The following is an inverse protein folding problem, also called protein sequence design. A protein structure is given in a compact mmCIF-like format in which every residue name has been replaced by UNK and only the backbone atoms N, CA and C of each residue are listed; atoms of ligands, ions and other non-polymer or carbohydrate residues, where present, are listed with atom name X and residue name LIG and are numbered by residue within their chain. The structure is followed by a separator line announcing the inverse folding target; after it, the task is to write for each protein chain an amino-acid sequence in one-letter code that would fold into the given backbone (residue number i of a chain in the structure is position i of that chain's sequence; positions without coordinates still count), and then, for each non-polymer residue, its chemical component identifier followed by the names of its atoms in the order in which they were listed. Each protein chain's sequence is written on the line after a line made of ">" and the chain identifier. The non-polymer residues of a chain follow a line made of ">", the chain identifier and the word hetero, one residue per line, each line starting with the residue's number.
data_IF_226553795527
#
_entry.id   IF_226553795527
#
_cell.length_a   1.000
_cell.length_b   1.000
_cell.length_c   1.000
_cell.angle_alpha   90.00
_cell.angle_beta   90.00
_cell.angle_gamma   90.00
#
_symmetry.space_group_name_H-M   'P 1'
#
loop_
_entity.id
_entity.type
_entity.pdbx_description
1 polymer ?
#
# COMPACT_ATOMS: atom_id res chain seq x y z
N UNK A 1 -0.59 25.39 -25.62
CA UNK A 1 -0.41 26.27 -24.47
C UNK A 1 -1.12 27.45 -25.06
N UNK A 2 -1.28 28.39 -23.87
CA UNK A 2 -2.00 29.54 -24.20
C UNK A 2 -0.95 30.64 -25.11
N UNK A 3 0.50 30.63 -25.19
CA UNK A 3 1.48 31.06 -25.96
C UNK A 3 1.37 30.60 -27.16
N UNK A 4 1.25 29.73 -27.95
CA UNK A 4 0.88 28.83 -28.79
C UNK A 4 -0.38 28.87 -29.74
N UNK A 5 -1.34 29.63 -29.04
CA UNK A 5 -2.60 30.01 -29.57
C UNK A 5 -2.34 31.28 -29.74
N UNK A 6 -1.40 32.62 -29.22
CA UNK A 6 -1.25 33.77 -29.39
C UNK A 6 -0.44 34.06 -31.07
N UNK A 7 0.66 33.08 -30.39
CA UNK A 7 1.07 32.60 -31.81
C UNK A 7 0.29 32.66 -33.24
N UNK A 8 -0.41 31.35 -33.19
CA UNK A 8 -1.47 31.19 -34.20
C UNK A 8 -2.40 32.52 -34.47
N UNK A 9 -3.00 33.19 -33.48
CA UNK A 9 -3.68 34.04 -33.50
C UNK A 9 -2.45 35.33 -34.50
N UNK A 10 -1.07 35.45 -34.24
CA UNK A 10 -0.36 36.07 -34.90
C UNK A 10 -0.64 36.18 -36.41
N UNK A 11 0.02 34.72 -36.65
CA UNK A 11 0.13 33.84 -38.15
C UNK A 11 -1.40 34.30 -39.19
N UNK A 12 -2.85 34.28 -38.11
CA UNK A 12 -3.77 34.44 -38.82
C UNK A 12 -4.05 35.91 -38.99
N UNK A 13 -3.28 36.80 -37.94
CA UNK A 13 -3.86 38.13 -38.68
C UNK A 13 -2.72 38.37 -39.83
N UNK A 14 -1.53 37.90 -39.53
CA UNK A 14 -0.77 38.07 -40.81
C UNK A 14 -1.03 37.34 -42.20
N UNK A 15 -1.87 36.75 -42.21
CA UNK A 15 -3.01 36.16 -43.64
C UNK A 15 -3.96 36.75 -43.38
N UNK A 16 -4.58 37.50 -43.26
CA UNK A 16 -5.43 38.49 -43.47
C UNK A 16 -5.14 39.61 -43.93
N UNK A 17 -3.59 40.12 -43.74
CA UNK A 17 -3.43 41.20 -44.73
C UNK A 17 -2.87 41.11 -46.07
N UNK A 18 -2.85 39.59 -46.25
CA UNK A 18 -2.42 39.36 -48.19
C UNK A 18 -3.93 39.82 -48.77
N UNK A 19 -3.48 40.28 -49.63
CA UNK A 19 -4.06 41.09 -50.64
C UNK A 19 -4.59 40.16 -52.00
N UNK A 20 -5.49 40.69 -52.98
CA UNK A 20 -5.14 40.18 -54.49
C UNK A 20 -4.60 40.62 -55.45
N UNK A 21 -3.69 41.41 -54.57
CA UNK A 21 -2.39 41.85 -55.56
C UNK A 21 -1.06 40.88 -54.95
N UNK A 22 -1.26 39.92 -53.97
CA UNK A 22 -0.65 39.32 -52.96
C UNK A 22 -0.05 38.18 -54.01
N UNK A 23 1.59 37.86 -54.24
CA UNK A 23 1.80 36.65 -55.48
C UNK A 23 0.75 35.36 -54.34
N UNK A 24 0.79 34.14 -55.45
CA UNK A 24 0.72 33.02 -55.13
C UNK A 24 1.57 32.14 -53.71
N UNK A 25 2.94 32.64 -54.42
CA UNK A 25 3.57 31.84 -53.55
C UNK A 25 3.58 32.39 -52.11
N UNK A 26 3.31 33.88 -51.92
CA UNK A 26 3.03 34.38 -50.78
C UNK A 26 1.69 33.59 -49.69
N UNK A 27 0.94 33.53 -50.49
CA UNK A 27 -0.48 32.85 -49.94
C UNK A 27 -0.33 31.42 -49.52
N UNK A 28 0.24 30.81 -50.61
CA UNK A 28 1.33 29.36 -50.25
C UNK A 28 1.83 29.17 -49.20
N UNK A 29 2.74 29.73 -48.94
CA UNK A 29 3.62 30.23 -48.12
C UNK A 29 2.68 30.32 -46.03
N UNK A 30 2.38 31.11 -46.29
CA UNK A 30 1.31 31.64 -45.20
C UNK A 30 0.58 30.53 -44.94
N UNK A 31 -0.58 29.67 -45.43
CA UNK A 31 -1.65 28.48 -45.43
C UNK A 31 -0.64 27.73 -44.74
N UNK A 32 0.67 27.73 -45.21
CA UNK A 32 1.60 26.09 -44.67
C UNK A 32 1.82 26.23 -43.62
N UNK A 33 2.44 27.54 -43.52
CA UNK A 33 2.62 27.92 -40.95
C UNK A 33 1.83 27.94 -40.76
N UNK A 34 0.40 28.68 -41.37
CA UNK A 34 -0.82 28.22 -40.24
C UNK A 34 -1.18 26.55 -40.28
N UNK A 35 -1.23 26.03 -41.58
CA UNK A 35 -1.47 24.77 -41.47
C UNK A 35 -0.46 23.91 -40.42
N UNK A 36 0.90 24.37 -40.66
CA UNK A 36 1.95 23.89 -38.96
C UNK A 36 1.53 23.70 -37.91
N UNK A 37 1.42 25.27 -37.66
CA UNK A 37 1.20 25.63 -36.09
C UNK A 37 -0.33 24.77 -36.08
N UNK A 38 -1.48 24.91 -36.52
CA UNK A 38 -2.31 23.82 -35.94
C UNK A 38 -1.81 22.57 -35.94
N UNK A 39 -1.45 22.50 -36.64
CA UNK A 39 -0.36 20.45 -36.38
C UNK A 39 0.25 20.60 -34.87
N UNK A 40 0.90 21.44 -34.83
CA UNK A 40 1.32 21.52 -33.66
C UNK A 40 0.98 21.92 -32.42
N UNK A 41 -0.40 22.77 -32.17
CA UNK A 41 -0.49 22.57 -30.77
C UNK A 41 -1.95 21.50 -30.71
N UNK A 42 -2.15 20.84 -31.83
CA UNK A 42 -3.06 19.40 -31.66
C UNK A 42 -2.21 18.32 -31.35
N UNK A 43 -0.96 18.19 -31.29
CA UNK A 43 -0.27 17.34 -30.70
C UNK A 43 -0.24 17.14 -29.92
N UNK A 44 -0.41 15.70 -29.62
CA UNK A 44 -0.68 15.21 -28.05
C UNK A 44 0.64 14.23 -27.47
N UNK A 45 1.15 14.20 -26.24
CA UNK A 45 1.71 13.16 -25.93
C UNK A 45 1.36 12.35 -24.90
N UNK A 46 1.14 11.42 -24.03
CA UNK A 46 0.34 10.50 -23.27
C UNK A 46 1.14 10.24 -22.24
N UNK A 47 0.66 10.41 -21.65
CA UNK A 47 1.56 10.29 -19.42
C UNK A 47 1.17 8.86 -19.05
N UNK A 48 1.95 7.87 -19.05
CA UNK A 48 0.95 7.05 -18.26
C UNK A 48 1.66 6.62 -16.45
N UNK A 49 0.68 6.50 -15.62
CA UNK A 49 0.81 6.68 -14.34
C UNK A 49 0.46 5.27 -14.02
N UNK A 50 1.04 4.48 -13.09
CA UNK A 50 1.00 3.10 -11.83
C UNK A 50 0.94 3.74 -10.81
N UNK A 51 -0.12 2.67 -9.85
CA UNK A 51 0.34 2.49 -8.48
C UNK A 51 0.37 1.19 -8.47
N UNK A 52 1.19 0.88 -7.53
CA UNK A 52 1.42 0.16 -6.49
C UNK A 52 0.34 -0.42 -5.99
N UNK A 53 0.20 -1.95 -5.07
CA UNK A 53 -0.67 -2.08 -4.18
C UNK A 53 -0.79 -0.68 -2.62
N UNK A 54 -1.41 -0.52 -2.06
CA UNK A 54 -1.78 0.16 -0.84
C UNK A 54 -1.71 1.13 -1.14
N UNK A 55 -2.11 1.92 -1.92
CA UNK A 55 -2.62 3.39 -2.66
C UNK A 55 -3.08 3.25 -4.23
N UNK A 56 -3.14 4.74 -4.52
CA UNK A 56 -3.83 4.93 -6.00
C UNK A 56 -2.94 6.60 -6.13
N UNK A 57 -2.83 6.27 -7.84
CA UNK A 57 -2.53 8.02 -8.34
C UNK A 57 -3.96 8.11 -9.50
N UNK A 58 -4.20 9.46 -9.22
CA UNK A 58 -5.09 9.87 -10.70
C UNK A 58 -4.70 10.74 -11.15
N UNK A 59 -5.17 11.03 -12.39
CA UNK A 59 -5.81 9.41 -13.23
C UNK A 59 -4.76 8.69 -12.81
N UNK A 60 -5.29 7.27 -13.45
CA UNK A 60 -4.21 6.36 -13.30
C UNK A 60 -4.28 6.03 -15.49
N UNK A 61 -3.86 5.04 -15.53
CA UNK A 61 -3.01 4.44 -17.25
C UNK A 61 -3.19 5.89 -17.69
N UNK A 62 -3.10 5.45 -19.03
CA UNK A 62 -2.25 6.39 -20.25
C UNK A 62 -3.81 7.78 -19.93
N UNK A 63 -2.91 8.56 -20.47
CA UNK A 63 -3.47 10.17 -20.05
C UNK A 63 -3.35 11.16 -21.30
N UNK A 64 -3.87 11.24 -22.56
CA UNK A 64 -3.06 12.56 -23.28
C UNK A 64 -2.88 13.85 -22.79
N UNK A 65 -2.06 14.75 -22.92
CA UNK A 65 -1.84 16.28 -22.60
C UNK A 65 -1.54 16.94 -24.06
N UNK A 66 -1.91 17.54 -24.22
CA UNK A 66 -1.37 18.48 -25.51
C UNK A 66 -0.06 19.24 -25.36
N UNK A 67 0.56 19.19 -26.34
CA UNK A 67 1.89 20.10 -26.56
C UNK A 67 1.86 21.28 -25.56
N UNK A 68 2.90 21.19 -24.68
CA UNK A 68 3.00 22.26 -24.00
C UNK A 68 2.11 23.10 -23.00
N UNK A 69 1.32 22.02 -22.21
CA UNK A 69 0.21 22.12 -21.35
C UNK A 69 0.63 21.45 -20.37
N UNK A 70 0.45 21.16 -18.65
CA UNK A 70 0.57 20.89 -17.66
C UNK A 70 -0.53 19.58 -17.42
N UNK A 71 0.09 18.87 -16.90
CA UNK A 71 -1.09 17.87 -15.98
C UNK A 71 -0.25 17.41 -14.57
N UNK A 72 -1.29 17.69 -13.65
CA UNK A 72 -1.10 17.32 -12.47
C UNK A 72 -1.95 15.70 -12.29
N UNK A 73 -0.91 14.73 -11.41
CA UNK A 73 -1.57 13.37 -10.57
C UNK A 73 -1.17 13.79 -9.11
N UNK A 74 -2.63 13.25 -8.33
CA UNK A 74 -2.36 13.39 -7.13
C UNK A 74 -1.88 11.42 -6.49
N UNK A 75 -1.72 12.05 -5.65
CA UNK A 75 -0.74 9.90 -5.05
C UNK A 75 -1.79 10.30 -3.75
N UNK A 76 -2.36 9.11 -3.76
CA UNK A 76 -3.09 9.14 -1.81
C UNK A 76 -3.02 7.68 -1.40
N UNK A 77 -1.89 7.40 -0.56
CA UNK A 77 -2.05 5.84 0.11
C UNK A 77 -3.00 5.51 0.86
N UNK A 78 -2.92 4.26 0.86
CA UNK A 78 -4.44 4.23 1.81
C UNK A 78 -4.51 3.86 3.18
N UNK A 79 -5.27 4.01 4.13
CA UNK A 79 -4.98 4.03 5.31
C UNK A 79 -3.86 3.03 5.87
N UNK A 80 -2.95 3.66 6.89
CA UNK A 80 -2.18 2.47 7.39
C UNK A 80 -0.50 2.37 6.14
N UNK A 81 -1.07 2.98 5.30
CA UNK A 81 0.35 2.80 4.41
C UNK A 81 0.88 4.63 3.98
N UNK A 82 1.83 4.55 3.19
CA UNK A 82 2.68 5.74 3.31
C UNK A 82 3.28 5.23 1.71
N UNK A 83 3.71 6.46 0.82
CA UNK A 83 4.18 6.27 -0.27
C UNK A 83 5.39 5.91 -0.17
N UNK A 84 6.22 4.94 -0.64
CA UNK A 84 7.13 4.58 -0.51
C UNK A 84 8.81 4.87 -1.37
N UNK A 85 7.86 4.85 -2.65
CA UNK A 85 9.13 5.55 -3.68
C UNK A 85 8.14 6.25 -5.14
N UNK A 86 8.43 7.12 -5.38
CA UNK A 86 8.04 7.57 -6.62
C UNK A 86 8.81 7.66 -7.94
N UNK A 87 8.80 7.69 -9.24
CA UNK A 87 9.76 7.63 -10.10
C UNK A 87 8.77 8.30 -11.29
N UNK A 88 9.95 8.84 -12.04
CA UNK A 88 9.48 9.72 -13.59
C UNK A 88 10.22 9.48 -14.32
N UNK A 89 9.86 8.89 -15.68
CA UNK A 89 10.49 8.45 -16.53
C UNK A 89 11.57 7.06 -16.43
N UNK A 90 11.36 6.18 -15.20
CA UNK A 90 12.04 5.17 -14.63
C UNK A 90 13.13 6.21 -13.26
N UNK A 91 13.24 7.48 -13.50
CA UNK A 91 14.39 8.09 -12.30
C UNK A 91 13.56 8.34 -11.11
N UNK A 92 14.29 7.93 -10.24
CA UNK A 92 13.61 8.25 -8.72
C UNK A 92 13.30 9.84 -8.41
N UNK A 93 12.60 10.10 -7.70
CA UNK A 93 12.27 11.63 -7.55
C UNK A 93 11.87 11.19 -5.88
N UNK A 94 12.00 12.73 -5.60
CA UNK A 94 11.01 13.02 -4.11
C UNK A 94 9.81 12.51 -3.95
N UNK A 95 9.65 12.15 -2.64
CA UNK A 95 8.16 11.34 -2.53
C UNK A 95 7.37 12.28 -2.51
N UNK A 96 5.90 12.55 -3.05
CA UNK A 96 5.14 13.54 -2.97
C UNK A 96 3.80 13.25 -2.84
N UNK A 97 2.62 14.22 -2.75
CA UNK A 97 1.56 13.66 -2.89
C UNK A 97 0.70 14.09 -3.94
N UNK A 98 1.30 15.02 -4.72
CA UNK A 98 0.94 15.56 -5.98
C UNK A 98 2.22 15.99 -7.09
N UNK A 99 2.14 15.44 -7.94
CA UNK A 99 3.56 15.68 -8.82
C UNK A 99 2.50 16.29 -10.44
N UNK A 100 3.24 17.52 -10.72
CA UNK A 100 3.07 17.92 -12.03
C UNK A 100 3.68 18.24 -13.12
N UNK A 101 3.78 17.16 -14.41
CA UNK A 101 4.57 17.55 -15.50
C UNK A 101 4.18 18.89 -16.14
N UNK A 102 4.92 19.94 -16.20
CA UNK A 102 5.14 21.59 -16.66
C UNK A 102 5.27 21.14 -18.26
N UNK A 103 4.95 21.59 -19.18
CA UNK A 103 5.54 22.07 -20.69
C UNK A 103 5.55 20.83 -21.25
N UNK A 104 4.14 20.14 -21.39
CA UNK A 104 4.78 18.80 -21.57
C UNK A 104 5.01 18.88 -23.41
N UNK A 105 6.51 18.29 -23.19
CA UNK A 105 6.75 18.13 -25.19
C UNK A 105 6.84 16.38 -25.41
N UNK A 106 6.89 15.66 -24.77
CA UNK A 106 7.42 14.15 -25.17
C UNK A 106 6.33 13.25 -24.02
N UNK A 107 6.31 12.25 -24.57
CA UNK A 107 5.72 10.58 -23.73
C UNK A 107 6.68 11.02 -22.15
N UNK A 108 5.66 10.56 -20.65
CA UNK A 108 6.56 10.36 -19.66
C UNK A 108 5.49 9.25 -18.93
N UNK A 109 6.47 8.97 -18.00
CA UNK A 109 5.71 7.78 -17.51
C UNK A 109 5.92 8.12 -15.84
N UNK A 110 5.15 7.65 -15.14
CA UNK A 110 5.63 8.09 -13.55
C UNK A 110 4.83 6.84 -12.98
N UNK A 111 4.82 6.10 -12.17
CA UNK A 111 4.67 5.25 -10.94
C UNK A 111 5.23 5.17 -9.45
N UNK A 112 4.70 4.79 -8.76
CA UNK A 112 4.68 5.17 -7.17
C UNK A 112 4.40 4.20 -6.96
N UNK A 113 5.42 3.90 -5.32
CA UNK A 113 5.02 1.93 -4.55
C UNK A 113 4.50 2.60 -3.50
N UNK A 114 3.99 1.63 -2.17
CA UNK A 114 3.22 2.28 -1.05
C UNK A 114 3.74 1.36 -0.07
N UNK A 115 4.09 1.63 1.21
CA UNK A 115 4.79 0.42 2.09
C UNK A 115 3.81 0.60 3.41
N UNK A 116 3.37 -0.55 4.32
CA UNK A 116 2.68 -0.18 5.29
C UNK A 116 2.97 0.57 6.12
N UNK A 117 2.76 1.59 7.25
CA UNK A 117 3.24 2.01 7.77
C UNK A 117 4.07 1.01 9.18
N UNK A 118 4.76 1.29 9.78
CA UNK A 118 5.42 0.47 11.42
C UNK A 118 4.13 -0.11 11.97
N UNK A 119 3.70 1.31 12.66
CA UNK A 119 2.00 0.64 13.42
C UNK A 119 1.91 -0.77 12.98
N UNK A 120 1.05 -0.47 11.41
CA UNK A 120 -0.17 -1.57 10.91
C UNK A 120 0.78 -2.26 10.82
N UNK A 121 2.08 -2.64 10.72
CA UNK A 121 2.66 -4.03 10.90
C UNK A 121 3.05 -4.77 12.13
N UNK A 122 3.33 -3.50 13.15
CA UNK A 122 3.86 -3.99 14.09
C UNK A 122 2.17 -5.04 14.80
N UNK A 123 1.00 -3.82 14.93
CA UNK A 123 -0.30 -4.40 15.03
C UNK A 123 -0.74 -5.93 14.01
N UNK A 124 -0.44 -6.02 12.84
CA UNK A 124 -0.84 -7.69 12.48
C UNK A 124 0.27 -8.45 13.19
N UNK A 125 1.41 -8.01 13.17
CA UNK A 125 2.17 -9.33 14.16
C UNK A 125 1.87 -9.30 15.51
N UNK A 126 1.00 -8.56 16.13
CA UNK A 126 0.56 -8.66 17.53
C UNK A 126 -0.60 -9.25 17.25
N UNK A 127 -1.58 -9.14 16.22
CA UNK A 127 -2.61 -10.24 15.84
C UNK A 127 -2.24 -11.58 15.51
N UNK A 128 -1.39 -11.73 14.83
CA UNK A 128 -0.86 -13.34 14.64
C UNK A 128 0.09 -13.79 15.47
N UNK A 129 0.46 -13.27 16.42
CA UNK A 129 0.44 -13.65 18.38
C UNK A 129 -0.65 -14.21 19.02
N UNK A 130 -1.61 -13.40 19.01
CA UNK A 130 -3.13 -13.77 19.29
C UNK A 130 -3.89 -14.82 18.75
N UNK A 131 -3.62 -14.94 17.44
CA UNK A 131 -4.17 -15.99 16.87
C UNK A 131 -3.30 -17.48 17.27
N UNK A 132 -2.10 -17.23 17.40
CA UNK A 132 -1.48 -18.82 17.78
C UNK A 132 -1.67 -19.00 18.86
N UNK A 133 -1.86 -17.80 19.82
CA UNK A 133 -2.38 -18.09 21.65
C UNK A 133 -3.66 -19.27 21.58
N UNK A 134 -4.38 -18.54 21.11
CA UNK A 134 -6.11 -18.57 20.54
C UNK A 134 -5.84 -20.19 20.24
N UNK A 135 -4.91 -20.86 19.16
CA UNK A 135 -4.52 -21.99 19.19
C UNK A 135 -4.11 -23.47 20.28
N UNK A 136 -3.36 -22.38 20.85
CA UNK A 136 -2.96 -22.87 22.42
C UNK A 136 -4.08 -23.02 22.82
N UNK A 137 -4.95 -22.26 23.22
CA UNK A 137 -6.04 -22.09 24.55
C UNK A 137 -7.03 -22.87 23.81
N UNK A 138 -7.03 -23.69 22.67
CA UNK A 138 -8.16 -24.50 22.18
C UNK A 138 -7.49 -26.35 22.95
N UNK A 139 -6.75 -26.45 23.38
CA UNK A 139 -5.41 -27.40 23.36
C UNK A 139 -5.84 -28.25 24.98
N UNK A 140 -7.44 -27.46 25.59
CA UNK A 140 -7.34 -27.72 26.95
C UNK A 140 -6.48 -29.05 27.65
N UNK A 141 -6.89 -30.04 26.66
CA UNK A 141 -6.24 -31.72 27.35
C UNK A 141 -4.13 -31.65 27.49
N UNK A 142 -3.69 -30.73 26.51
CA UNK A 142 -2.74 -31.17 26.37
C UNK A 142 -1.30 -29.68 27.59
N UNK A 143 -2.53 -29.16 28.34
CA UNK A 143 -1.59 -28.01 28.70
C UNK A 143 -2.43 -27.82 30.49
N UNK A 144 -1.71 -27.71 31.48
CA UNK A 144 -2.40 -26.92 32.55
C UNK A 144 -3.50 -25.98 32.73
N UNK A 145 -4.23 -26.01 33.61
CA UNK A 145 -5.26 -24.72 33.72
C UNK A 145 -4.41 -23.41 34.60
N UNK A 146 -3.55 -23.73 34.78
CA UNK A 146 -3.30 -22.30 35.44
C UNK A 146 -2.43 -21.21 34.43
N UNK A 147 -1.62 -22.33 33.87
CA UNK A 147 -0.58 -22.03 32.22
C UNK A 147 -1.54 -21.54 31.14
N UNK A 148 -2.68 -21.86 30.94
CA UNK A 148 -4.21 -21.35 30.19
C UNK A 148 -4.62 -20.14 30.67
N UNK A 149 -5.12 -20.26 31.67
CA UNK A 149 -5.93 -18.83 32.07
C UNK A 149 -4.38 -17.98 32.31
N UNK A 150 -3.13 -17.71 32.38
CA UNK A 150 -2.22 -16.87 32.62
C UNK A 150 -1.71 -16.72 30.97
N UNK A 151 -2.04 -17.51 30.01
CA UNK A 151 -2.12 -16.92 28.49
C UNK A 151 -3.27 -16.17 28.11
N UNK A 152 -4.40 -17.05 28.47
CA UNK A 152 -5.78 -16.00 28.49
C UNK A 152 -5.71 -14.67 28.45
N UNK A 153 -5.37 -14.01 29.95
CA UNK A 153 -4.89 -13.08 30.72
C UNK A 153 -4.60 -12.35 29.54
N UNK A 154 -3.09 -12.80 29.09
CA UNK A 154 -2.17 -11.88 28.36
C UNK A 154 -3.19 -11.65 26.19
N UNK A 155 -4.13 -12.76 26.22
CA UNK A 155 -4.58 -12.20 25.03
C UNK A 155 -5.66 -11.41 24.97
N UNK A 156 -6.24 -10.99 26.20
CA UNK A 156 -7.25 -10.34 26.25
C UNK A 156 -6.70 -8.66 26.71
N UNK A 157 -5.66 -8.77 27.80
CA UNK A 157 -4.66 -7.63 27.24
C UNK A 157 -4.51 -6.91 25.80
N UNK A 158 -4.22 -8.15 25.41
CA UNK A 158 -3.34 -7.64 23.98
C UNK A 158 -4.41 -7.57 22.68
N UNK A 159 -5.86 -7.96 22.96
CA UNK A 159 -7.00 -7.60 22.15
C UNK A 159 -7.31 -6.47 22.58
N UNK A 160 -7.05 -5.88 24.05
CA UNK A 160 -7.63 -4.91 24.36
C UNK A 160 -6.67 -3.54 23.45
N UNK A 161 -5.14 -3.33 23.41
CA UNK A 161 -4.37 -2.92 22.79
C UNK A 161 -4.60 -2.83 21.25
N UNK A 162 -4.69 -3.83 20.65
CA UNK A 162 -5.12 -4.51 19.37
C UNK A 162 -5.90 -3.33 18.69
N UNK A 163 -6.91 -3.72 19.70
CA UNK A 163 -8.48 -2.56 19.45
C UNK A 163 -8.19 -0.76 19.64
N UNK A 164 -7.43 -0.57 20.44
CA UNK A 164 -7.12 0.25 21.15
C UNK A 164 -6.45 1.47 20.03
N UNK A 165 -7.63 2.77 19.37
CA UNK A 165 -7.16 3.80 18.10
C UNK A 165 -5.67 4.27 18.22
N UNK A 166 -5.44 4.98 19.76
CA UNK A 166 -4.10 5.77 19.79
C UNK A 166 -3.22 4.78 21.05
N UNK A 167 -3.13 3.15 20.51
CA UNK A 167 -1.97 2.56 20.74
C UNK A 167 -0.71 2.81 20.55
N UNK A 168 0.37 2.96 21.57
CA UNK A 168 1.84 3.44 20.94
C UNK A 168 2.61 2.41 20.36
N UNK A 169 3.77 2.40 19.41
CA UNK A 169 4.06 1.10 19.40
C UNK A 169 4.89 0.25 20.10
N UNK A 170 5.22 1.02 21.43
CA UNK A 170 5.54 0.33 22.61
C UNK A 170 4.85 -0.72 22.98
N UNK A 171 3.39 -0.29 23.48
CA UNK A 171 2.46 -1.21 23.85
C UNK A 171 1.96 -2.47 23.38
N UNK A 172 1.82 -1.96 21.84
CA UNK A 172 2.01 -2.62 20.69
C UNK A 172 2.62 -4.15 20.94
N UNK A 173 4.31 -3.30 21.11
CA UNK A 173 4.87 -4.41 20.95
C UNK A 173 5.44 -5.08 22.44
N UNK A 174 5.20 -4.78 23.21
CA UNK A 174 4.79 -5.17 25.21
C UNK A 174 4.03 -6.31 24.76
N UNK A 175 2.61 -6.07 24.50
CA UNK A 175 1.61 -6.81 24.38
C UNK A 175 1.43 -8.22 23.73
N UNK A 176 2.80 -7.97 22.49
CA UNK A 176 3.08 -9.03 21.43
C UNK A 176 4.24 -10.16 22.29
N UNK A 177 5.00 -9.22 22.59
CA UNK A 177 6.11 -10.16 23.49
C UNK A 177 5.38 -10.60 24.79
N UNK A 178 4.36 -9.89 25.53
CA UNK A 178 4.09 -10.77 26.66
C UNK A 178 2.89 -12.14 26.32
N UNK A 179 2.50 -12.01 25.22
CA UNK A 179 1.12 -13.08 24.58
C UNK A 179 2.72 -14.31 24.71
N UNK A 180 3.50 -14.28 23.52
CA UNK A 180 4.94 -14.86 23.33
C UNK A 180 4.96 -15.33 23.97
N UNK A 181 5.38 -14.58 25.44
CA UNK A 181 6.00 -15.43 26.52
C UNK A 181 5.07 -16.06 27.55
N UNK A 182 4.13 -16.02 27.09
CA UNK A 182 2.75 -16.56 28.02
C UNK A 182 2.83 -17.83 27.31
N UNK A 183 2.69 -17.86 26.08
CA UNK A 183 2.97 -19.46 25.07
C UNK A 183 3.91 -19.90 25.22
N UNK A 184 5.29 -19.48 25.42
CA UNK A 184 6.65 -20.10 25.20
C UNK A 184 6.37 -20.92 27.36
N UNK A 185 5.97 -20.34 28.09
CA UNK A 185 5.79 -20.45 29.38
C UNK A 185 4.71 -21.62 29.61
N UNK A 186 3.90 -21.60 28.89
CA UNK A 186 2.96 -23.25 28.65
C UNK A 186 3.42 -24.44 29.57
N UNK A 187 2.84 -25.00 30.34
CA UNK A 187 3.37 -26.62 30.82
C UNK A 187 2.25 -27.41 30.72
N UNK A 188 3.36 -28.60 30.13
CA UNK A 188 2.10 -29.67 29.39
C UNK A 188 1.65 -30.49 30.88
N UNK A 189 0.71 -30.94 30.79
CA UNK A 189 0.30 -32.41 31.85
C UNK A 189 0.64 -33.41 31.52
N UNK A 190 1.15 -33.66 32.92
CA UNK A 190 1.66 -34.82 33.08
C UNK A 190 1.14 -35.87 32.47
N UNK A 191 1.77 -36.97 32.04
CA UNK A 191 1.13 -37.89 31.42
C UNK A 191 1.40 -39.25 32.37
N UNK A 192 -0.26 -39.61 33.19
CA UNK A 192 -0.14 -40.27 34.37
C UNK A 192 -0.52 -41.78 33.72
N UNK A 193 -0.90 -42.25 32.14
CA UNK A 193 -1.20 -43.49 31.79
C UNK A 193 -0.28 -44.56 32.00
N UNK A 194 0.89 -44.41 32.47
CA UNK A 194 1.96 -45.26 33.03
C UNK A 194 1.46 -45.74 34.41
N UNK A 195 1.25 -44.52 35.31
CA UNK A 195 0.70 -44.89 36.80
C UNK A 195 -0.46 -44.97 36.76
N UNK A 196 -1.58 -44.58 36.01
CA UNK A 196 -3.10 -45.23 36.13
C UNK A 196 -2.67 -46.82 35.77
N UNK A 197 -1.95 -47.67 34.77
CA UNK A 197 -2.13 -49.00 34.59
C UNK A 197 -1.55 -49.63 35.68
N UNK A 198 0.02 -49.08 36.59
CA UNK A 198 0.64 -49.74 37.62
C UNK A 198 -0.73 -49.56 38.57
N UNK A 199 -0.99 -48.85 39.19
CA UNK A 199 -2.16 -48.54 39.98
C UNK A 199 -3.32 -49.91 39.72
N UNK A 200 -3.89 -49.74 39.05
CA UNK A 200 -4.95 -51.01 38.43
C UNK A 200 -4.09 -51.99 38.49
N UNK A 201 -2.96 -52.59 37.94
CA UNK A 201 -2.56 -53.68 38.30
C UNK A 201 -2.13 -54.05 39.82
N UNK A 202 -1.78 -52.98 40.85
CA UNK A 202 -1.44 -53.62 42.01
C UNK A 202 -2.88 -53.42 42.87
N UNK A 203 -4.49 -52.75 42.25
CA UNK A 203 -5.47 -53.66 42.68
C UNK A 203 -5.89 -54.16 42.61
N UNK A 204 -6.02 -55.00 41.39
CA UNK A 204 -5.98 -56.10 40.91
C UNK A 204 -5.16 -57.28 41.38
N UNK A 205 -4.29 -57.24 42.03
CA UNK A 205 -3.41 -58.48 42.52
C UNK A 205 -3.85 -57.76 44.18
N UNK A 206 -3.90 -57.09 44.51
CA UNK A 206 -4.34 -56.89 46.76
C UNK A 206 -5.96 -57.41 46.34
N UNK A 207 -6.83 -57.52 45.50
CA UNK A 207 -7.92 -58.20 45.27
C UNK A 207 -7.88 -59.41 44.99
N UNK A 208 -6.46 -60.35 44.97
CA UNK A 208 -6.82 -61.77 44.84
C UNK A 208 -6.35 -62.46 46.15
N UNK A 209 -5.65 -61.30 46.84
CA UNK A 209 -5.02 -61.89 48.29
C UNK A 209 -6.04 -61.86 49.57
N UNK A 210 -7.49 -61.19 49.08
CA UNK A 210 -8.26 -61.25 50.04
C UNK A 210 -9.43 -62.63 50.18
N UNK A 211 -8.89 -63.19 49.29
CA UNK A 211 -9.78 -64.70 48.80
C UNK A 211 -9.11 -65.78 49.66
#
# INVERSE_FOLDING_TARGET
>A
SAAALVELQELVNAGKQLTTESSQADVDAKKAEITAKIADIQTQFTITATAGNGGKIAPTGATNVYKGTSKAFTITPNDGYHVDSLTVDGTAVDVVTEYTFSDVTANHTIAVTFAKDAMTVAKENLLAAINTANEKLAQTDAYTPASLEALQNAVDEAQTVYNKADATQTEVDNAKANVEAKIAALKEKADKSALRLAVKAAEGEAALTDK
#
